data_IF_505819772173
#
_entry.id   IF_505819772173
#
_cell.length_a   1.000
_cell.length_b   1.000
_cell.length_c   1.000
_cell.angle_alpha   90.00
_cell.angle_beta   90.00
_cell.angle_gamma   90.00
#
_symmetry.space_group_name_H-M   'P 1'
#
loop_
_entity.id
_entity.type
_entity.pdbx_description
1 polymer ?
#
# COMPACT_ATOMS: atom_id res chain seq x y z
N UNK A 1 2.83 1.42 9.74
CA UNK A 1 3.03 2.84 8.78
C UNK A 1 2.20 2.56 7.67
N UNK A 2 1.96 4.01 6.96
CA UNK A 2 1.20 4.25 5.43
C UNK A 2 2.73 4.24 4.99
N UNK A 3 2.58 3.66 4.04
CA UNK A 3 3.70 3.05 2.72
C UNK A 3 3.90 4.25 1.36
N UNK A 4 4.02 5.19 1.39
CA UNK A 4 4.33 6.15 -0.21
C UNK A 4 5.38 5.62 -0.68
N UNK A 5 5.13 5.05 -1.72
CA UNK A 5 5.95 4.54 -2.82
C UNK A 5 6.65 5.48 -3.97
N UNK A 6 7.62 5.83 -4.25
CA UNK A 6 8.15 6.70 -4.84
C UNK A 6 8.19 6.28 -6.45
N UNK A 7 8.55 5.16 -6.97
CA UNK A 7 7.69 4.95 -7.42
C UNK A 7 6.23 5.01 -8.21
N UNK A 8 6.10 5.49 -9.85
CA UNK A 8 4.72 5.95 -9.65
C UNK A 8 3.60 4.85 -10.13
N UNK A 9 4.43 4.16 -10.77
CA UNK A 9 3.44 3.08 -11.20
C UNK A 9 3.69 1.91 -10.97
N UNK A 10 2.89 1.41 -10.05
CA UNK A 10 2.86 0.20 -8.91
C UNK A 10 2.00 -0.94 -9.65
N UNK A 11 2.44 -2.40 -9.36
CA UNK A 11 1.63 -3.24 -9.63
C UNK A 11 1.76 -3.96 -10.87
N UNK A 12 2.42 -3.30 -12.09
CA UNK A 12 2.72 -3.81 -13.43
C UNK A 12 3.25 -5.25 -13.54
N UNK A 13 3.55 -5.80 -12.49
CA UNK A 13 4.18 -7.54 -12.72
C UNK A 13 3.04 -8.26 -12.06
N UNK A 14 1.74 -7.95 -11.11
CA UNK A 14 0.56 -8.55 -10.52
C UNK A 14 1.26 -8.66 -9.21
N UNK A 15 0.42 -9.44 -8.44
CA UNK A 15 0.89 -10.51 -7.63
C UNK A 15 0.97 -12.01 -7.42
N UNK A 16 2.20 -12.80 -7.17
CA UNK A 16 2.16 -14.05 -7.90
C UNK A 16 1.45 -14.91 -6.81
N UNK A 17 1.50 -16.28 -6.74
CA UNK A 17 0.65 -17.18 -5.96
C UNK A 17 1.15 -17.03 -4.54
N UNK A 18 0.50 -17.49 -3.41
CA UNK A 18 0.79 -17.51 -2.04
C UNK A 18 1.33 -18.84 -1.47
N UNK A 19 1.92 -19.62 -2.55
CA UNK A 19 3.31 -20.27 -2.37
C UNK A 19 4.31 -20.59 -1.27
N UNK A 20 3.72 -21.87 -0.13
CA UNK A 20 5.11 -22.38 0.48
C UNK A 20 5.90 -23.09 0.00
N UNK A 21 7.08 -23.13 0.36
CA UNK A 21 8.27 -23.92 0.52
C UNK A 21 8.29 -24.92 1.06
N UNK A 22 9.42 -25.91 0.92
CA UNK A 22 9.81 -26.94 1.95
C UNK A 22 10.24 -26.79 3.40
N UNK A 23 10.39 -25.52 3.75
CA UNK A 23 10.43 -25.08 4.93
C UNK A 23 9.01 -24.15 5.38
N UNK A 24 8.21 -24.24 4.64
CA UNK A 24 6.80 -23.60 5.17
C UNK A 24 7.29 -22.25 5.14
N UNK A 25 7.76 -21.45 4.49
CA UNK A 25 8.32 -20.18 4.30
C UNK A 25 7.66 -19.74 2.81
N UNK A 26 7.18 -18.41 2.85
CA UNK A 26 6.15 -17.83 1.90
C UNK A 26 7.46 -18.01 0.62
N UNK A 27 7.28 -18.52 -0.85
CA UNK A 27 8.61 -18.78 -1.52
C UNK A 27 8.61 -17.57 -2.05
N UNK A 28 7.63 -16.29 -2.50
CA UNK A 28 7.74 -15.58 -2.96
C UNK A 28 7.69 -13.97 -2.46
N UNK A 29 7.22 -14.27 -1.15
CA UNK A 29 6.80 -12.92 -0.26
C UNK A 29 8.35 -12.96 0.92
N UNK A 30 8.53 -11.93 1.41
CA UNK A 30 9.14 -12.04 2.51
C UNK A 30 8.46 -11.97 4.11
N UNK A 31 7.33 -12.26 3.73
CA UNK A 31 6.54 -12.65 5.32
C UNK A 31 5.45 -13.57 4.50
N UNK A 32 5.00 -14.23 5.76
CA UNK A 32 4.35 -15.22 5.82
C UNK A 32 2.46 -14.83 5.56
N UNK A 33 1.78 -14.87 4.88
CA UNK A 33 0.58 -14.58 4.80
C UNK A 33 -0.39 -13.66 4.96
N UNK A 34 0.67 -12.29 4.99
CA UNK A 34 0.64 -11.16 5.85
C UNK A 34 1.21 -9.98 4.85
N UNK A 35 0.33 -8.43 4.93
CA UNK A 35 0.65 -7.24 4.75
C UNK A 35 0.90 -6.65 5.90
N UNK A 36 2.29 -6.37 5.95
CA UNK A 36 2.49 -5.25 7.25
C UNK A 36 2.36 -3.87 7.37
N UNK A 37 2.27 -3.26 5.73
CA UNK A 37 1.48 -1.98 5.82
C UNK A 37 0.44 -1.65 6.57
N UNK A 38 -0.08 -0.57 7.06
CA UNK A 38 -1.45 -0.04 7.35
C UNK A 38 -2.50 0.61 6.39
N UNK A 39 -1.47 0.71 5.51
CA UNK A 39 -2.20 1.40 4.35
C UNK A 39 -0.96 1.60 3.38
N UNK A 40 -1.49 1.69 1.71
CA UNK A 40 -0.54 2.28 0.96
C UNK A 40 -1.15 3.18 -0.03
N UNK A 41 0.02 4.01 -0.67
CA UNK A 41 -0.24 5.33 -1.63
C UNK A 41 0.45 5.18 -2.57
N UNK A 42 -0.22 5.07 -3.50
CA UNK A 42 0.59 5.14 -5.15
C UNK A 42 0.45 6.59 -6.03
N UNK A 43 1.67 6.36 -7.14
CA UNK A 43 1.10 7.26 -8.37
C UNK A 43 -0.34 7.01 -8.92
N UNK A 44 -0.01 5.68 -9.14
CA UNK A 44 -1.04 5.08 -10.50
C UNK A 44 -1.02 3.52 -10.49
N UNK A 45 -2.11 2.87 -10.02
CA UNK A 45 -1.97 1.96 -10.12
C UNK A 45 -1.97 0.89 -11.50
N UNK A 46 -1.50 0.07 -11.98
CA UNK A 46 -1.58 -0.78 -13.11
C UNK A 46 -2.77 -2.57 -13.27
N UNK A 47 -3.88 -1.91 -13.93
CA UNK A 47 -4.76 -2.81 -13.65
C UNK A 47 -4.94 -3.87 -14.66
N UNK A 48 -3.80 -3.41 -15.34
CA UNK A 48 -3.86 -5.24 -16.52
C UNK A 48 -2.46 -5.13 -16.13
N UNK A 49 -1.99 -6.26 -15.18
CA UNK A 49 -0.79 -6.56 -14.98
C UNK A 49 0.18 -7.12 -15.85
N UNK A 50 0.88 -8.03 -16.65
CA UNK A 50 1.50 -8.38 -17.16
C UNK A 50 3.05 -9.17 -16.97
N UNK A 51 2.52 -10.46 -15.91
CA UNK A 51 3.63 -11.24 -15.58
C UNK A 51 3.46 -12.41 -15.52
N UNK A 52 4.82 -13.61 -15.96
CA UNK A 52 4.03 -14.85 -16.34
C UNK A 52 3.91 -15.52 -14.84
N UNK A 53 3.96 -14.95 -13.88
CA UNK A 53 3.97 -15.58 -12.47
C UNK A 53 2.47 -14.60 -12.19
N UNK A 54 2.08 -13.86 -12.74
CA UNK A 54 1.00 -13.38 -11.92
C UNK A 54 0.19 -14.38 -12.06
N UNK A 55 -0.84 -14.00 -10.62
CA UNK A 55 -2.27 -14.54 -10.07
C UNK A 55 -3.43 -14.04 -10.65
N UNK A 56 -2.91 -12.47 -9.75
CA UNK A 56 -3.71 -11.66 -9.25
C UNK A 56 -3.41 -10.04 -9.05
N UNK A 57 -4.09 -9.02 -9.72
CA UNK A 57 -3.70 -7.69 -9.60
C UNK A 57 -3.67 -7.16 -8.19
N UNK A 58 -2.42 -6.43 -8.03
CA UNK A 58 -2.69 -5.68 -6.67
C UNK A 58 -3.80 -5.38 -6.04
N UNK A 59 -4.62 -4.91 -6.56
CA UNK A 59 -5.77 -3.89 -5.89
C UNK A 59 -6.63 -5.33 -4.99
N UNK A 60 -6.98 -6.74 -5.84
CA UNK A 60 -7.69 -7.99 -5.58
C UNK A 60 -6.88 -8.14 -4.11
N UNK A 61 -5.66 -8.58 -4.37
CA UNK A 61 -4.47 -8.96 -3.30
C UNK A 61 -4.53 -7.97 -2.37
N UNK A 62 -4.57 -6.67 -2.31
CA UNK A 62 -4.76 -5.71 -0.90
C UNK A 62 -6.32 -6.07 -0.67
N UNK A 63 -7.34 -5.82 -1.27
CA UNK A 63 -9.19 -6.10 -0.66
C UNK A 63 -8.80 -7.70 0.00
N UNK A 64 -8.22 -8.32 -0.24
CA UNK A 64 -8.09 -9.57 0.52
C UNK A 64 -7.61 -9.32 1.60
N UNK A 65 -6.07 -8.90 2.05
CA UNK A 65 -5.49 -8.43 3.14
C UNK A 65 -6.24 -7.47 3.78
N UNK A 66 -7.18 -6.82 3.43
CA UNK A 66 -8.36 -5.81 4.02
C UNK A 66 -7.24 -4.78 4.38
N UNK A 67 -6.18 -4.33 3.40
CA UNK A 67 -5.37 -3.22 3.62
C UNK A 67 -6.13 -1.74 2.58
N UNK A 68 -6.37 -0.61 3.34
CA UNK A 68 -6.79 0.54 2.36
C UNK A 68 -5.45 0.53 1.19
N UNK A 69 -5.82 1.30 0.43
CA UNK A 69 -4.86 1.91 -0.61
C UNK A 69 -5.94 3.41 -1.14
N UNK A 70 -4.37 4.13 -1.68
CA UNK A 70 -5.07 5.50 -2.70
C UNK A 70 -3.97 5.38 -3.43
N UNK A 71 -4.78 5.81 -5.02
CA UNK A 71 -4.02 5.90 -6.11
C UNK A 71 -4.54 7.35 -6.67
N UNK A 72 -3.50 7.90 -7.44
CA UNK A 72 -3.99 8.89 -8.19
C UNK A 72 -3.50 10.26 -7.07
N UNK A 73 -2.55 10.24 -5.92
CA UNK A 73 -1.71 11.07 -5.51
C UNK A 73 -0.45 11.16 -5.59
N UNK A 74 0.18 12.80 -5.87
CA UNK A 74 1.49 13.04 -6.23
C UNK A 74 2.06 12.77 -4.99
N UNK A 75 2.92 10.86 -5.16
CA UNK A 75 3.24 10.92 -3.99
C UNK A 75 5.40 11.67 -4.13
N UNK A 76 5.21 12.15 -5.07
CA UNK A 76 6.75 13.07 -5.47
C UNK A 76 6.48 14.16 -4.67
N UNK A 77 5.63 14.75 -4.07
CA UNK A 77 5.06 15.92 -3.59
C UNK A 77 5.02 15.44 -2.00
N UNK A 78 4.63 14.40 -1.77
CA UNK A 78 4.57 13.87 -0.26
C UNK A 78 5.19 13.72 0.51
N UNK A 79 6.36 12.87 -0.83
CA UNK A 79 7.82 12.38 -0.31
C UNK A 79 8.80 13.47 0.49
N UNK A 80 8.58 14.52 -0.55
CA UNK A 80 9.56 15.69 -0.30
C UNK A 80 9.14 16.13 1.15
N UNK A 81 7.47 16.74 1.16
CA UNK A 81 6.54 17.07 2.67
C UNK A 81 7.31 16.16 3.57
N UNK A 82 7.14 14.45 3.58
CA UNK A 82 7.71 13.84 4.58
C UNK A 82 9.63 14.10 4.99
N UNK A 83 10.33 14.29 3.82
CA UNK A 83 11.79 14.42 4.24
C UNK A 83 12.37 15.43 5.09
N UNK A 84 11.36 16.77 4.87
CA UNK A 84 11.54 17.99 5.32
C UNK A 84 11.01 17.86 6.43
N UNK A 85 9.93 17.31 7.40
CA UNK A 85 9.70 17.68 8.36
C UNK A 85 9.93 16.48 9.44
N UNK A 86 10.30 15.49 8.98
CA UNK A 86 10.91 13.97 9.56
C UNK A 86 9.63 13.20 9.66
N UNK A 87 9.27 12.81 10.63
CA UNK A 87 8.31 11.92 11.02
C UNK A 87 6.56 12.89 10.83
N UNK A 88 5.55 12.38 10.46
CA UNK A 88 4.53 12.65 9.81
C UNK A 88 3.52 11.70 10.04
N UNK A 89 2.36 12.06 10.93
CA UNK A 89 1.14 11.52 11.61
C UNK A 89 0.50 11.26 10.44
N UNK A 90 -0.34 10.41 9.89
CA UNK A 90 -1.44 10.56 8.94
C UNK A 90 -2.22 9.27 9.02
N UNK A 91 -3.53 10.02 7.69
CA UNK A 91 -4.71 8.68 8.23
C UNK A 91 -5.54 8.82 6.77
N UNK A 92 -5.46 7.58 6.57
CA UNK A 92 -7.01 7.31 5.03
C UNK A 92 -8.04 7.63 5.97
N UNK A 93 -8.58 8.38 4.77
CA UNK A 93 -10.24 8.12 5.45
C UNK A 93 -11.60 8.06 4.09
N UNK A 94 -12.31 6.82 4.07
CA UNK A 94 -13.13 6.68 2.73
C UNK A 94 -14.61 7.77 3.70
N UNK A 95 -14.93 8.59 3.27
CA UNK A 95 -15.76 9.50 3.47
C UNK A 95 -16.43 10.89 2.72
N UNK A 96 -17.82 10.98 2.86
CA UNK A 96 -17.57 12.58 2.61
C UNK A 96 -16.61 13.82 3.13
N UNK A 97 -16.55 14.53 1.75
CA UNK A 97 -15.71 16.00 2.23
C UNK A 97 -16.62 16.88 3.26
N UNK A 98 -15.84 17.00 3.85
CA UNK A 98 -16.50 18.06 5.41
C UNK A 98 -15.26 18.33 6.38
N UNK A 99 -15.45 19.63 7.56
CA UNK A 99 -14.77 19.78 8.17
C UNK A 99 -14.47 18.52 9.31
N UNK A 100 -13.27 18.09 9.16
CA UNK A 100 -12.56 16.90 10.07
C UNK A 100 -13.05 17.21 11.15
N UNK A 101 -14.00 17.89 12.01
CA UNK A 101 -14.08 17.97 13.33
C UNK A 101 -14.02 17.11 14.18
N UNK A 102 -12.94 16.51 14.92
CA UNK A 102 -12.79 15.73 16.51
C UNK A 102 -11.76 14.43 15.88
N UNK A 103 -11.34 14.71 14.66
CA UNK A 103 -10.29 14.10 13.91
C UNK A 103 -8.58 14.27 14.90
N UNK A 104 -8.65 13.79 16.08
CA UNK A 104 -7.06 13.62 17.05
C UNK A 104 -6.25 12.78 16.27
N UNK A 105 -5.21 13.64 15.70
CA UNK A 105 -4.01 12.69 15.68
C UNK A 105 -3.41 11.87 17.25
N UNK A 106 -4.19 10.66 17.06
CA UNK A 106 -3.62 9.94 18.05
C UNK A 106 -2.75 9.53 18.07
N UNK A 107 -1.45 9.89 18.06
CA UNK A 107 -0.24 8.63 18.08
C UNK A 107 -0.32 7.18 18.70
N UNK A 108 -0.28 6.37 18.24
CA UNK A 108 -0.41 5.06 18.53
C UNK A 108 1.20 4.74 19.53
N UNK A 109 1.54 5.36 19.37
CA UNK A 109 2.87 4.90 20.44
C UNK A 109 2.74 5.54 21.61
#
# INVERSE_FOLDING_TARGET
QILVLTYPLIGNYGIPAEELDKNNMAKYFESNHKIWVSGLIVGEVCDTPSHWRQKQTLNEWMIQHKIPGISGIDTRALTKKIRENGTILGKIIQGVEGPFDGLHFVDQN
#
